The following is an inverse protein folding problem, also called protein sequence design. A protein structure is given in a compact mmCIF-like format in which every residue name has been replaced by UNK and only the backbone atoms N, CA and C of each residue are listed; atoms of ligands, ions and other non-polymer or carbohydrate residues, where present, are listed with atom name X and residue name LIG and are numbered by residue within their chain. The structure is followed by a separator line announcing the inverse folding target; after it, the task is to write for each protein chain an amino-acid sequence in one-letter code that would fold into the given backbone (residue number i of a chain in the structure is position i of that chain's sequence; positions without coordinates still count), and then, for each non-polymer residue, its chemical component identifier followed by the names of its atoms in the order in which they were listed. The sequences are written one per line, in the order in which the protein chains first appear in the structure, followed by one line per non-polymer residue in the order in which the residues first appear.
data_IF_216792699636
#
_entry.id   IF_216792699636
#
_cell.length_a   1.000
_cell.length_b   1.000
_cell.length_c   1.000
_cell.angle_alpha   90.00
_cell.angle_beta   90.00
_cell.angle_gamma   90.00
#
_symmetry.space_group_name_H-M   'P 1'
#
loop_
_entity.id
_entity.type
_entity.pdbx_description
1 polymer ?
#
# COMPACT_ATOMS: atom_id res chain seq x y z
N UNK A 1 7.54 17.50 -8.60
CA UNK A 1 6.42 17.06 -7.67
C UNK A 1 7.32 15.86 -6.86
N UNK A 2 8.00 14.69 -7.30
CA UNK A 2 8.72 14.04 -6.53
C UNK A 2 9.26 14.39 -5.48
N UNK A 3 10.49 15.39 -5.48
CA UNK A 3 11.23 16.46 -4.60
C UNK A 3 11.20 16.67 -3.43
N UNK A 4 9.43 17.34 -3.52
CA UNK A 4 9.04 17.86 -2.63
C UNK A 4 7.71 16.81 -1.80
N UNK A 5 7.13 15.93 -2.38
CA UNK A 5 6.37 15.28 -1.89
C UNK A 5 6.38 14.38 -0.86
N UNK A 6 5.23 14.23 0.42
CA UNK A 6 5.39 12.93 1.01
C UNK A 6 5.67 11.25 0.63
N UNK A 7 4.75 11.34 -0.78
CA UNK A 7 4.81 10.35 -1.70
C UNK A 7 5.83 10.35 -2.69
N UNK A 8 5.72 9.34 -3.10
CA UNK A 8 6.52 9.42 -4.44
C UNK A 8 5.81 8.84 -5.50
N UNK A 9 6.39 9.51 -6.72
CA UNK A 9 5.67 9.42 -7.74
C UNK A 9 7.02 9.31 -9.01
N UNK A 10 6.71 8.37 -9.88
CA UNK A 10 7.91 7.54 -10.74
C UNK A 10 7.12 7.47 -12.02
N UNK A 11 7.50 7.77 -12.99
CA UNK A 11 7.01 7.19 -14.84
C UNK A 11 8.44 7.22 -15.10
N UNK A 12 8.67 6.37 -16.15
CA UNK A 12 9.62 6.11 -17.42
C UNK A 12 8.79 5.67 -18.72
N UNK A 13 8.68 6.59 -19.60
CA UNK A 13 8.12 6.81 -21.00
C UNK A 13 9.25 5.18 -21.51
N UNK A 14 8.60 4.20 -22.52
CA UNK A 14 8.90 3.70 -22.86
C UNK A 14 8.77 3.18 -24.21
N UNK A 15 7.87 3.57 -24.67
CA UNK A 15 6.96 3.43 -25.78
C UNK A 15 5.55 4.65 -26.30
N UNK A 16 5.71 5.98 -26.61
CA UNK A 16 4.70 6.57 -27.03
C UNK A 16 3.68 5.72 -27.72
N UNK A 17 3.64 5.27 -28.19
CA UNK A 17 3.01 4.73 -29.39
C UNK A 17 2.62 3.62 -28.83
N UNK A 18 2.24 2.98 -27.39
CA UNK A 18 2.01 1.64 -26.58
C UNK A 18 0.59 1.87 -26.85
N UNK A 19 -0.21 0.63 -26.64
CA UNK A 19 -1.99 0.37 -26.32
C UNK A 19 -1.99 0.86 -24.86
N UNK A 20 -1.13 -0.17 -24.37
CA UNK A 20 -1.28 0.09 -23.07
C UNK A 20 -0.51 1.22 -21.85
N UNK A 21 -0.82 1.94 -21.38
CA UNK A 21 -0.60 3.26 -19.98
C UNK A 21 -0.87 2.62 -18.66
N UNK A 22 0.19 2.50 -18.07
CA UNK A 22 0.32 2.59 -16.58
C UNK A 22 0.02 3.52 -15.27
N UNK A 23 -0.99 4.02 -14.67
CA UNK A 23 -0.50 4.21 -13.76
C UNK A 23 -1.16 3.15 -12.29
N UNK A 24 0.00 2.54 -11.79
CA UNK A 24 -0.29 1.82 -11.09
C UNK A 24 0.40 1.98 -9.50
N UNK A 25 -0.33 1.30 -8.32
CA UNK A 25 0.32 1.85 -7.21
C UNK A 25 1.15 1.14 -6.47
N UNK A 26 1.74 1.22 -5.55
CA UNK A 26 3.13 0.03 -5.51
C UNK A 26 4.27 -0.10 -6.00
N UNK A 27 5.36 -0.21 -5.94
CA UNK A 27 6.16 -0.81 -6.79
C UNK A 27 6.48 -2.21 -7.33
N UNK A 28 5.81 -2.89 -6.14
CA UNK A 28 5.80 -4.54 -6.21
C UNK A 28 5.01 -4.58 -7.24
N UNK A 29 3.83 -4.09 -7.45
CA UNK A 29 2.77 -4.30 -8.25
C UNK A 29 2.89 -3.88 -9.58
N UNK A 30 3.67 -2.38 -9.89
CA UNK A 30 4.15 -2.17 -11.52
C UNK A 30 5.19 -2.97 -12.12
N UNK A 31 5.98 -3.38 -10.78
CA UNK A 31 7.11 -4.47 -11.76
C UNK A 31 6.37 -5.53 -12.23
N UNK A 32 5.71 -6.28 -11.13
CA UNK A 32 4.87 -7.82 -11.58
C UNK A 32 3.87 -7.40 -13.08
N UNK A 33 3.67 -6.03 -13.59
CA UNK A 33 2.83 -5.62 -14.07
C UNK A 33 3.74 -5.99 -15.47
N UNK A 34 4.81 -5.08 -15.69
CA UNK A 34 6.05 -5.07 -16.84
C UNK A 34 6.07 -6.32 -16.50
N UNK A 35 6.44 -7.97 -15.82
CA UNK A 35 7.03 -9.17 -15.85
C UNK A 35 5.83 -9.52 -16.38
N UNK A 36 5.10 -9.65 -16.21
CA UNK A 36 3.69 -10.40 -16.67
C UNK A 36 3.44 -9.89 -18.00
N UNK A 37 3.54 -8.57 -18.79
CA UNK A 37 3.31 -8.52 -20.30
C UNK A 37 4.33 -9.11 -21.16
N UNK A 38 6.03 -8.93 -20.71
CA UNK A 38 7.21 -9.60 -20.73
C UNK A 38 6.65 -10.91 -20.78
N UNK A 39 6.71 -11.35 -20.31
CA UNK A 39 6.19 -13.02 -19.89
C UNK A 39 5.03 -13.29 -21.02
N UNK A 40 4.12 -12.95 -21.12
CA UNK A 40 2.82 -12.33 -22.40
C UNK A 40 3.64 -12.45 -23.50
N UNK A 41 4.99 -11.82 -23.77
CA UNK A 41 4.96 -11.50 -25.29
C UNK A 41 5.08 -10.35 -25.87
N UNK A 42 4.23 -8.99 -24.81
CA UNK A 42 3.49 -8.08 -25.13
C UNK A 42 4.12 -6.89 -24.86
N UNK A 43 5.52 -6.64 -24.12
CA UNK A 43 6.38 -5.72 -24.20
C UNK A 43 6.04 -4.38 -24.85
N UNK A 44 6.22 -4.38 -25.48
CA UNK A 44 6.44 -3.66 -27.03
C UNK A 44 5.07 -2.87 -27.08
N UNK A 45 3.85 -3.00 -26.17
CA UNK A 45 2.72 -2.68 -25.88
C UNK A 45 2.34 -1.53 -24.73
N UNK A 46 3.34 -1.50 -24.41
CA UNK A 46 3.58 -0.87 -22.81
C UNK A 46 4.16 0.93 -22.63
N UNK A 47 3.20 1.43 -22.82
CA UNK A 47 3.98 2.83 -23.16
C UNK A 47 4.37 3.13 -22.01
N UNK A 48 4.13 3.42 -21.20
CA UNK A 48 5.33 3.81 -19.73
C UNK A 48 5.15 2.12 -18.69
N UNK A 49 6.26 2.39 -17.54
CA UNK A 49 6.42 1.94 -16.35
C UNK A 49 5.84 3.28 -15.47
N UNK A 50 5.21 2.47 -14.75
CA UNK A 50 5.32 3.76 -13.98
C UNK A 50 4.31 3.51 -11.94
N UNK A 51 4.80 3.98 -11.03
CA UNK A 51 4.85 3.96 -9.80
C UNK A 51 4.74 4.43 -9.01
N UNK A 52 2.95 5.13 -7.89
CA UNK A 52 3.01 5.62 -7.01
C UNK A 52 3.01 4.95 -5.61
N UNK A 53 3.61 5.56 -4.38
CA UNK A 53 3.80 4.93 -3.13
C UNK A 53 3.80 6.20 -2.44
N UNK A 54 3.74 5.80 -0.83
CA UNK A 54 3.36 6.56 0.19
C UNK A 54 1.92 7.36 -0.06
N UNK A 55 1.77 8.28 1.42
CA UNK A 55 0.23 9.31 0.96
C UNK A 55 0.77 9.97 -0.24
N UNK A 56 -0.19 10.19 -0.77
CA UNK A 56 -0.63 11.42 -1.84
C UNK A 56 -1.93 12.22 -1.73
N UNK A 57 -1.60 13.31 -1.78
CA UNK A 57 -2.69 14.30 -1.93
C UNK A 57 -3.45 14.17 -3.26
N UNK A 58 -5.02 15.00 -2.54
CA UNK A 58 -5.81 14.80 -4.31
C UNK A 58 -4.85 15.51 -5.36
N UNK A 59 -4.11 17.02 -5.00
CA UNK A 59 -3.36 17.65 -5.61
C UNK A 59 -2.23 16.75 -6.61
N UNK A 60 -1.39 16.10 -6.20
CA UNK A 60 -0.36 15.09 -6.35
C UNK A 60 -1.13 14.12 -7.60
N UNK A 61 -1.90 13.34 -6.93
CA UNK A 61 -2.94 12.73 -7.81
C UNK A 61 -2.98 13.09 -9.71
N UNK A 62 -4.07 14.45 -9.22
CA UNK A 62 -3.85 15.06 -10.20
C UNK A 62 -3.31 15.60 -11.07
N UNK A 63 -2.16 15.98 -10.50
CA UNK A 63 -1.03 16.19 -11.51
C UNK A 63 -0.39 15.22 -12.33
N UNK A 64 0.03 14.33 -11.65
CA UNK A 64 0.84 13.45 -12.15
C UNK A 64 -0.69 12.24 -13.01
N UNK A 65 -1.77 12.15 -12.81
CA UNK A 65 -2.73 11.65 -13.60
C UNK A 65 -2.78 12.11 -15.07
N UNK A 66 -2.89 13.80 -14.80
CA UNK A 66 -2.83 14.62 -16.10
C UNK A 66 -1.62 14.55 -16.89
N UNK A 67 -0.17 14.18 -16.41
CA UNK A 67 0.60 14.59 -17.30
C UNK A 67 1.07 13.04 -17.93
N UNK A 68 0.40 11.99 -17.31
CA UNK A 68 0.12 10.92 -18.05
C UNK A 68 -1.37 10.91 -19.37
N UNK A 69 -1.94 11.27 -18.93
CA UNK A 69 -2.89 11.26 -19.70
C UNK A 69 -2.47 12.20 -21.37
N UNK A 70 -1.75 13.18 -20.53
CA UNK A 70 -1.32 14.48 -22.02
C UNK A 70 -0.25 13.73 -22.83
N UNK A 71 0.57 13.08 -22.28
CA UNK A 71 1.51 12.25 -23.36
C UNK A 71 0.73 10.90 -23.76
N UNK A 72 -0.43 10.41 -23.63
CA UNK A 72 -1.14 9.38 -23.72
C UNK A 72 -2.35 10.15 -24.76
N UNK A 73 -2.44 11.32 -25.35
CA UNK A 73 -2.94 11.73 -26.06
C UNK A 73 -1.94 12.68 -27.06
N UNK A 74 -1.12 12.91 -27.13
CA UNK A 74 0.12 12.70 -28.23
C UNK A 74 -0.29 12.52 -29.42
N UNK A 75 -0.26 10.81 -29.29
CA UNK A 75 -0.01 10.06 -30.86
C UNK A 75 -1.33 9.43 -30.44
N UNK A 76 -2.15 9.62 -31.59
CA UNK A 76 -3.27 9.34 -31.96
C UNK A 76 -3.12 7.43 -32.09
N UNK A 77 -4.19 6.67 -32.09
CA UNK A 77 -4.38 5.25 -31.80
C UNK A 77 -5.75 5.10 -32.97
N UNK A 78 -5.74 4.12 -34.25
CA UNK A 78 -6.81 4.08 -34.55
C UNK A 78 -7.43 2.86 -33.70
N UNK A 79 -6.76 1.83 -33.23
CA UNK A 79 -7.68 0.94 -32.20
C UNK A 79 -7.81 1.09 -30.65
N UNK A 80 -7.52 3.09 -30.47
CA UNK A 80 -7.51 3.51 -29.31
C UNK A 80 -6.39 3.05 -28.60
N UNK A 81 -6.33 3.21 -27.10
CA UNK A 81 -5.67 3.12 -26.23
C UNK A 81 -6.06 2.71 -24.63
N UNK A 82 -5.15 1.69 -23.55
CA UNK A 82 -5.95 1.40 -22.38
C UNK A 82 -5.22 2.23 -21.56
N UNK A 83 -5.65 2.72 -20.81
CA UNK A 83 -4.71 3.50 -18.93
C UNK A 83 -5.54 2.20 -18.04
N UNK A 84 -4.69 1.87 -17.41
CA UNK A 84 -4.40 0.54 -16.12
C UNK A 84 -4.14 1.36 -15.05
N UNK A 85 -5.32 1.50 -14.18
CA UNK A 85 -4.38 2.70 -12.64
C UNK A 85 -5.17 1.78 -11.89
N UNK A 86 -5.28 2.01 -10.56
CA UNK A 86 -5.36 1.64 -9.30
C UNK A 86 -4.45 0.59 -8.74
N UNK A 87 -4.42 0.24 -7.04
CA UNK A 87 -3.95 -0.97 -6.61
C UNK A 87 -4.76 -1.29 -5.46
N UNK A 88 -4.60 -2.10 -4.30
CA UNK A 88 -4.35 -1.73 -3.38
C UNK A 88 -4.13 -0.98 -2.58
N UNK A 89 -3.24 -0.65 -2.66
CA UNK A 89 -2.21 0.30 -2.06
C UNK A 89 -2.84 1.81 -2.65
N UNK A 90 -3.51 1.90 -3.79
CA UNK A 90 -4.08 3.12 -4.30
C UNK A 90 -5.62 2.46 -4.85
N UNK A 91 -6.87 2.92 -4.25
CA UNK A 91 -7.68 2.59 -4.63
C UNK A 91 -8.55 3.53 -4.43
N UNK A 92 -8.78 4.17 -5.70
CA UNK A 92 -9.39 5.02 -6.32
C UNK A 92 -11.20 4.94 -5.71
N UNK A 93 -11.53 3.82 -6.58
CA UNK A 93 -13.00 3.71 -5.63
C UNK A 93 -13.09 3.54 -4.76
N UNK A 94 -12.37 3.24 -3.51
CA UNK A 94 -12.63 3.40 -1.75
C UNK A 94 -12.45 4.67 -1.68
N UNK A 95 -12.01 5.58 -2.39
CA UNK A 95 -11.34 6.81 -1.88
C UNK A 95 -12.55 7.73 -2.06
N UNK A 96 -13.21 7.45 -3.44
CA UNK A 96 -14.42 8.00 -3.97
C UNK A 96 -15.38 7.70 -2.59
N UNK A 97 -15.79 6.53 -2.77
CA UNK A 97 -16.83 5.83 -1.70
C UNK A 97 -16.92 6.47 -0.44
N UNK A 98 -15.86 6.53 0.09
CA UNK A 98 -15.17 7.32 1.76
C UNK A 98 -15.01 9.06 1.48
N UNK A 99 -15.76 9.65 0.14
CA UNK A 99 -15.30 10.69 -0.12
C UNK A 99 -14.34 11.63 0.44
N UNK A 100 -12.93 11.13 0.08
CA UNK A 100 -12.21 11.78 0.86
C UNK A 100 -11.11 12.05 -0.76
N UNK A 101 -11.90 12.47 -1.98
CA UNK A 101 -11.09 12.94 -3.34
C UNK A 101 -12.78 13.52 -3.74
N UNK A 102 -13.59 13.38 -3.50
CA UNK A 102 -14.73 14.34 -4.30
C UNK A 102 -14.78 15.38 -5.10
N UNK A 103 -14.79 15.31 -6.28
CA UNK A 103 -14.58 15.98 -7.23
C UNK A 103 -12.87 17.00 -7.72
N UNK A 104 -12.21 15.95 -6.67
CA UNK A 104 -10.67 16.15 -6.97
C UNK A 104 -9.76 14.94 -7.44
N UNK A 105 -8.57 15.11 -7.45
CA UNK A 105 -7.88 13.89 -8.16
C UNK A 105 -7.62 13.62 -9.16
N UNK A 106 -7.81 11.82 -9.64
CA UNK A 106 -8.56 11.33 -10.79
C UNK A 106 -9.55 11.69 -11.38
N UNK A 107 -10.80 11.68 -10.52
CA UNK A 107 -11.79 12.07 -10.73
C UNK A 107 -11.90 13.60 -11.48
N UNK A 108 -11.21 14.37 -11.22
CA UNK A 108 -11.19 15.64 -11.98
C UNK A 108 -10.19 15.61 -12.99
N UNK A 109 -9.06 15.02 -13.01
CA UNK A 109 -8.67 14.74 -14.73
C UNK A 109 -9.66 14.32 -15.92
N UNK A 110 -10.10 12.76 -15.06
CA UNK A 110 -11.07 12.34 -16.11
C UNK A 110 -12.15 13.29 -16.77
N UNK A 111 -12.75 13.80 -15.29
CA UNK A 111 -13.56 15.36 -15.98
C UNK A 111 -13.63 16.49 -17.02
N UNK A 112 -12.68 16.76 -16.57
CA UNK A 112 -11.90 17.85 -17.26
C UNK A 112 -11.67 17.38 -18.66
N UNK A 113 -10.85 15.84 -19.09
CA UNK A 113 -10.44 15.78 -20.05
C UNK A 113 -11.36 14.31 -20.90
N UNK A 114 -12.83 14.48 -20.60
CA UNK A 114 -13.62 13.19 -20.82
C UNK A 114 -13.84 13.30 -22.30
N UNK A 115 -14.09 14.46 -22.76
CA UNK A 115 -14.37 14.67 -24.54
C UNK A 115 -13.03 14.58 -24.96
N UNK A 116 -11.52 14.99 -25.06
CA UNK A 116 -10.66 13.76 -25.59
C UNK A 116 -10.25 12.53 -25.35
N UNK A 117 -10.61 12.16 -24.28
CA UNK A 117 -10.77 10.70 -24.04
C UNK A 117 -11.71 10.23 -24.57
N UNK A 118 -12.71 10.18 -24.78
CA UNK A 118 -13.78 10.02 -25.97
C UNK A 118 -13.36 9.52 -26.95
N UNK A 119 -12.70 11.12 -27.66
CA UNK A 119 -12.36 11.17 -29.18
C UNK A 119 -11.47 10.67 -29.29
N UNK A 120 -10.54 10.33 -28.88
CA UNK A 120 -9.61 9.23 -29.13
C UNK A 120 -9.59 7.58 -28.28
N UNK A 121 -10.50 7.27 -28.36
CA UNK A 121 -10.85 6.00 -28.13
C UNK A 121 -10.52 5.47 -26.91
N UNK A 122 -10.25 6.58 -25.73
CA UNK A 122 -9.52 5.75 -24.10
C UNK A 122 -10.59 4.75 -23.27
N UNK A 123 -9.81 3.85 -23.06
CA UNK A 123 -10.41 2.98 -21.84
C UNK A 123 -9.56 3.18 -20.77
N UNK A 124 -10.56 3.06 -19.54
CA UNK A 124 -9.82 3.24 -18.18
C UNK A 124 -10.11 1.85 -17.73
N UNK A 125 -9.03 0.99 -17.13
CA UNK A 125 -9.04 -0.18 -16.20
C UNK A 125 -8.69 0.08 -15.03
N UNK A 126 -9.56 -0.07 -14.23
CA UNK A 126 -9.38 0.71 -12.52
C UNK A 126 -9.15 -0.87 -12.08
N UNK A 127 -7.94 -1.20 -10.79
CA UNK A 127 -7.77 -2.21 -10.25
C UNK A 127 -8.06 -1.84 -8.86
N UNK A 128 -9.23 -2.31 -7.51
CA UNK A 128 -9.41 -1.83 -6.75
C UNK A 128 -9.55 -3.00 -5.84
N UNK A 129 -9.66 -2.81 -4.19
CA UNK A 129 -9.43 -3.32 -3.11
C UNK A 129 -11.51 -3.65 -3.55
N UNK A 130 -11.96 -3.11 -3.96
CA UNK A 130 -13.73 -3.34 -3.91
C UNK A 130 -13.96 -4.15 -5.33
N UNK A 131 -13.82 -5.57 -5.05
CA UNK A 131 -13.79 -5.72 -7.03
C UNK A 131 -15.28 -5.54 -7.32
N UNK A 132 -15.45 -5.21 -8.96
CA UNK A 132 -16.91 -5.00 -9.01
C UNK A 132 -16.88 -4.73 -10.64
N UNK A 133 -17.24 -5.41 -11.88
CA UNK A 133 -17.02 -5.38 -13.11
C UNK A 133 -18.82 -5.75 -13.97
N UNK A 134 -19.68 -4.55 -14.17
CA UNK A 134 -20.17 -4.87 -14.78
C UNK A 134 -21.22 -3.51 -16.39
N UNK A 135 -21.91 -4.22 -17.10
CA UNK A 135 -23.06 -3.37 -17.78
C UNK A 135 -23.89 -2.56 -17.00
N UNK A 136 -24.18 -3.12 -15.83
CA UNK A 136 -25.13 -2.50 -14.98
C UNK A 136 -24.71 -1.63 -13.84
N UNK A 137 -22.96 -0.97 -13.47
CA UNK A 137 -22.36 -0.96 -12.69
C UNK A 137 -22.94 -0.53 -11.08
N UNK A 138 -24.14 -1.25 -10.71
CA UNK A 138 -24.35 -1.13 -9.05
C UNK A 138 -23.31 -0.57 -8.18
N UNK A 139 -22.01 -0.81 -8.57
CA UNK A 139 -21.08 -0.43 -7.51
C UNK A 139 -20.25 0.28 -8.04
N UNK A 140 -20.04 0.63 -9.29
CA UNK A 140 -19.22 2.27 -9.80
C UNK A 140 -19.55 2.87 -9.41
N UNK A 141 -19.12 3.88 -8.39
CA UNK A 141 -19.26 5.36 -8.40
C UNK A 141 -20.29 6.17 -9.52
N UNK A 142 -21.15 6.52 -9.05
CA UNK A 142 -21.98 7.09 -10.69
C UNK A 142 -21.48 8.26 -10.94
N UNK A 143 -20.56 8.66 -10.39
CA UNK A 143 -19.75 10.13 -10.78
C UNK A 143 -19.05 9.32 -12.15
N UNK A 144 -18.56 8.37 -11.94
CA UNK A 144 -18.09 7.83 -12.83
C UNK A 144 -18.21 7.68 -14.54
N UNK A 145 -19.82 7.05 -14.19
CA UNK A 145 -20.58 6.45 -14.77
C UNK A 145 -21.07 7.89 -15.65
N UNK A 146 -20.74 9.06 -15.02
CA UNK A 146 -21.47 10.60 -16.07
C UNK A 146 -20.67 10.74 -16.49
N UNK A 147 -19.19 10.51 -16.70
CA UNK A 147 -18.35 11.06 -17.75
C UNK A 147 -18.45 10.52 -19.07
N UNK A 148 -19.35 9.58 -19.11
CA UNK A 148 -19.09 8.53 -20.11
C UNK A 148 -17.90 8.03 -21.17
N UNK A 149 -17.05 7.57 -20.17
CA UNK A 149 -16.00 6.78 -20.86
C UNK A 149 -16.19 5.82 -20.16
N UNK A 150 -15.48 4.67 -21.05
CA UNK A 150 -15.36 3.27 -21.00
C UNK A 150 -14.84 3.24 -19.64
N UNK A 151 -15.25 2.83 -18.83
CA UNK A 151 -14.50 2.04 -17.43
C UNK A 151 -15.04 0.94 -17.03
N UNK A 152 -13.38 -0.02 -16.83
CA UNK A 152 -14.36 -0.79 -15.51
C UNK A 152 -13.30 -1.14 -14.69
N UNK A 153 -13.74 -1.90 -13.77
CA UNK A 153 -13.43 -1.70 -12.75
C UNK A 153 -12.95 -3.39 -12.21
N UNK A 154 -11.86 -3.71 -11.61
CA UNK A 154 -11.37 -5.21 -11.21
C UNK A 154 -10.94 -5.64 -9.69
N UNK A 155 -11.34 -6.25 -8.89
CA UNK A 155 -10.69 -6.49 -7.60
C UNK A 155 -9.37 -7.31 -7.57
N UNK A 156 -9.12 -7.29 -6.44
CA UNK A 156 -7.60 -8.11 -6.25
C UNK A 156 -7.73 -9.73 -6.84
N UNK A 157 -8.79 -10.25 -7.00
CA UNK A 157 -9.48 -11.78 -6.90
C UNK A 157 -8.96 -11.56 -8.71
N UNK A 158 -8.74 -11.01 -9.28
CA UNK A 158 -8.56 -10.75 -11.48
C UNK A 158 -7.38 -10.53 -11.15
N UNK A 159 -6.38 -11.41 -11.81
CA UNK A 159 -4.67 -11.82 -12.13
C UNK A 159 -4.49 -10.58 -12.96
N UNK A 160 -3.38 -10.16 -12.86
CA UNK A 160 -2.67 -8.95 -13.53
C UNK A 160 -3.12 -9.48 -15.08
N UNK A 161 -2.61 -10.36 -15.24
CA UNK A 161 -2.57 -11.17 -16.61
C UNK A 161 -4.25 -11.37 -17.34
N UNK A 162 -4.77 -11.30 -16.72
CA UNK A 162 -6.71 -11.12 -17.05
C UNK A 162 -6.55 -10.17 -17.63
N UNK A 163 -6.62 -9.22 -16.98
CA UNK A 163 -6.28 -7.57 -17.05
C UNK A 163 -5.38 -7.12 -18.44
N UNK A 164 -4.37 -7.34 -18.64
CA UNK A 164 -3.59 -7.04 -19.76
C UNK A 164 -3.94 -7.74 -21.22
N UNK A 165 -4.77 -9.05 -21.05
CA UNK A 165 -5.73 -9.73 -21.67
C UNK A 165 -6.88 -8.78 -22.25
N UNK A 166 -7.65 -8.14 -21.39
CA UNK A 166 -8.75 -7.27 -21.82
C UNK A 166 -8.26 -6.27 -22.52
N UNK A 167 -7.20 -5.68 -21.65
CA UNK A 167 -6.64 -4.22 -22.45
C UNK A 167 -6.53 -4.56 -23.37
N UNK A 168 -5.85 -5.45 -24.21
CA UNK A 168 -5.33 -5.94 -25.79
C UNK A 168 -6.53 -6.65 -26.36
N UNK A 169 -7.62 -6.60 -25.59
CA UNK A 169 -9.02 -7.07 -26.66
C UNK A 169 -8.32 -9.18 -26.93
N UNK A 170 -7.68 -9.66 -26.44
CA UNK A 170 -7.34 -10.41 -26.66
C UNK A 170 -8.33 -11.71 -25.87
N UNK A 171 -9.29 -11.59 -24.37
CA UNK A 171 -10.03 -12.16 -23.95
C UNK A 171 -11.47 -10.70 -24.46
N UNK A 172 -12.68 -11.05 -23.79
CA UNK A 172 -13.79 -10.10 -23.64
C UNK A 172 -13.89 -9.72 -22.43
N UNK A 173 -14.17 -8.63 -22.17
CA UNK A 173 -14.47 -7.97 -20.49
C UNK A 173 -15.52 -8.70 -19.94
N UNK A 174 -15.41 -9.24 -18.81
CA UNK A 174 -16.73 -10.01 -18.28
C UNK A 174 -17.42 -9.43 -17.92
N UNK A 175 -19.21 -9.83 -17.97
CA UNK A 175 -20.22 -8.95 -16.97
C UNK A 175 -20.37 -9.49 -15.98
N UNK A 176 -20.70 -8.78 -14.46
CA UNK A 176 -20.82 -8.91 -13.30
C UNK A 176 -21.29 -10.39 -13.12
N UNK A 177 -20.75 -10.90 -13.19
CA UNK A 177 -20.77 -12.39 -12.44
C UNK A 177 -19.31 -11.83 -11.15
N UNK A 178 -18.88 -12.02 -10.47
CA UNK A 178 -18.09 -12.05 -9.27
C UNK A 178 -17.35 -13.75 -9.89
N UNK A 179 -16.70 -13.49 -10.51
CA UNK A 179 -15.81 -14.98 -11.00
C UNK A 179 -15.04 -15.15 -9.82
N UNK A 180 -15.28 -15.72 -8.89
CA UNK A 180 -14.71 -15.92 -7.24
C UNK A 180 -13.36 -16.86 -7.95
N UNK A 181 -12.23 -16.36 -8.40
CA UNK A 181 -10.99 -16.95 -8.43
C UNK A 181 -10.61 -17.68 -7.35
N UNK A 182 -11.64 -18.24 -6.83
CA UNK A 182 -11.03 -19.54 -5.82
C UNK A 182 -11.05 -20.36 -6.44
N UNK A 183 -11.10 -20.71 -7.63
CA UNK A 183 -10.73 -21.97 -8.22
C UNK A 183 -9.75 -21.42 -9.39
N UNK A 184 -8.70 -20.59 -8.55
CA UNK A 184 -7.40 -21.12 -9.14
C UNK A 184 -7.43 -22.58 -8.71
N UNK A 185 -7.35 -23.65 -9.39
CA UNK A 185 -6.47 -24.58 -8.82
C UNK A 185 -5.16 -24.50 -9.11
N UNK A 186 -4.93 -24.14 -7.20
CA UNK A 186 -3.48 -24.43 -7.17
C UNK A 186 -2.98 -25.73 -7.69
N UNK A 187 -2.22 -25.07 -8.09
CA UNK A 187 -1.97 -26.11 -9.38
C UNK A 187 -0.68 -27.32 -8.40
N UNK A 188 -1.69 -28.14 -8.80
CA UNK A 188 -0.79 -29.42 -7.52
C UNK A 188 0.34 -29.80 -8.39
N UNK A 189 1.24 -28.98 -8.28
CA UNK A 189 2.67 -29.69 -8.73
C UNK A 189 3.01 -31.08 -7.41
N UNK A 190 2.65 -32.07 -8.25
CA UNK A 190 2.72 -33.29 -7.62
C UNK A 190 4.35 -33.26 -7.44
N UNK A 191 5.23 -32.32 -7.53
CA UNK A 191 6.08 -32.07 -7.11
C UNK A 191 6.18 -30.71 -6.24
N UNK A 192 5.59 -31.60 -5.02
CA UNK A 192 5.99 -30.63 -3.78
C UNK A 192 7.15 -30.73 -3.70
N UNK A 193 8.42 -29.33 -3.39
CA UNK A 193 9.37 -29.40 -3.15
C UNK A 193 9.73 -30.58 -1.98
N UNK A 194 9.59 -31.80 -2.32
CA UNK A 194 10.08 -32.56 -1.17
C UNK A 194 11.28 -31.95 0.28
N UNK A 195 11.28 -30.85 -0.29
CA UNK A 195 12.37 -30.22 1.21
C UNK A 195 12.09 -29.06 1.22
N UNK A 196 10.55 -28.81 1.47
CA UNK A 196 10.16 -27.35 2.38
C UNK A 196 10.75 -28.15 3.71
N UNK A 197 11.95 -28.02 4.49
CA UNK A 197 11.76 -27.59 5.92
C UNK A 197 10.52 -27.08 6.46
N UNK A 198 9.63 -27.79 7.64
CA UNK A 198 9.06 -26.98 8.62
C UNK A 198 10.21 -26.52 9.36
N UNK A 199 10.14 -25.26 9.34
CA UNK A 199 10.70 -24.68 10.97
C UNK A 199 9.48 -24.57 12.04
N UNK A 200 9.47 -25.61 12.29
CA UNK A 200 9.07 -25.50 13.98
C UNK A 200 9.97 -24.81 14.50
N UNK A 201 9.43 -23.34 14.90
CA UNK A 201 10.11 -22.79 15.88
C UNK A 201 9.68 -23.09 17.88
N UNK A 202 10.68 -22.94 18.33
CA UNK A 202 9.91 -22.95 19.77
C UNK A 202 8.80 -21.94 19.93
N UNK A 203 8.43 -22.18 20.95
CA UNK A 203 7.30 -20.73 21.78
C UNK A 203 8.39 -19.97 22.10
N UNK A 204 9.64 -20.15 22.55
CA UNK A 204 10.30 -19.23 23.03
C UNK A 204 11.79 -18.32 22.16
N UNK A 205 11.28 -18.52 20.92
CA UNK A 205 11.97 -18.08 19.40
C UNK A 205 10.41 -17.17 19.03
N UNK A 206 9.22 -17.30 19.59
CA UNK A 206 8.37 -16.59 18.84
C UNK A 206 8.40 -14.76 19.28
N UNK A 207 9.06 -14.17 18.50
CA UNK A 207 9.04 -12.46 18.53
C UNK A 207 7.62 -11.68 18.58
N UNK A 208 6.65 -12.93 18.03
CA UNK A 208 4.69 -11.66 18.00
C UNK A 208 3.96 -13.46 18.51
N UNK A 209 3.66 -12.50 19.19
CA UNK A 209 2.19 -13.52 20.11
C UNK A 209 1.13 -12.98 20.39
N UNK A 210 0.00 -13.27 21.14
CA UNK A 210 -0.96 -12.51 21.43
C UNK A 210 -0.82 -11.56 22.72
N UNK A 211 0.15 -12.06 23.34
CA UNK A 211 0.35 -10.99 24.64
C UNK A 211 1.64 -9.32 24.30
N UNK A 212 2.29 -10.00 22.64
CA UNK A 212 2.84 -8.82 22.33
C UNK A 212 2.89 -7.32 22.72
N UNK A 213 3.37 -6.28 23.30
CA UNK A 213 3.18 -5.36 23.56
C UNK A 213 3.81 -4.25 22.78
N UNK A 214 3.89 -2.78 22.00
CA UNK A 214 4.50 -2.21 21.32
C UNK A 214 4.72 -1.14 21.55
N UNK A 215 5.98 -0.17 21.38
CA UNK A 215 5.66 1.35 21.61
C UNK A 215 5.53 1.96 20.35
N UNK A 216 4.92 3.03 19.92
CA UNK A 216 4.62 3.42 18.86
C UNK A 216 5.52 4.68 18.76
N UNK A 217 6.74 5.08 17.69
CA UNK A 217 7.07 5.87 17.86
C UNK A 217 6.94 6.74 16.53
N UNK A 218 6.37 7.84 17.08
CA UNK A 218 6.23 9.10 15.57
C UNK A 218 5.12 8.32 14.71
N UNK A 219 4.22 7.30 15.30
CA UNK A 219 2.87 7.02 14.13
C UNK A 219 1.75 7.41 14.82
N UNK A 220 1.17 7.95 13.17
CA UNK A 220 -0.25 9.03 13.29
C UNK A 220 -1.01 8.09 13.41
N UNK A 221 -1.99 9.04 14.14
CA UNK A 221 -3.19 8.68 14.95
C UNK A 221 -4.15 7.21 14.17
N UNK A 222 -4.25 7.65 12.85
CA UNK A 222 -5.12 6.57 12.28
C UNK A 222 -3.86 5.26 11.97
N UNK A 223 -3.10 5.20 12.39
CA UNK A 223 -2.23 3.89 12.00
C UNK A 223 -2.13 3.40 13.38
N UNK A 224 -2.09 4.05 14.67
CA UNK A 224 -2.51 3.47 15.97
C UNK A 224 -3.97 2.98 15.87
N UNK A 225 -4.86 3.72 15.09
CA UNK A 225 -6.33 3.21 15.10
C UNK A 225 -6.67 1.92 14.54
N UNK A 226 -5.54 1.83 12.98
CA UNK A 226 -5.86 0.37 12.83
C UNK A 226 -5.24 -0.89 13.56
N UNK A 227 -4.30 -0.49 14.28
CA UNK A 227 -3.67 -1.54 15.21
C UNK A 227 -4.25 -1.84 16.18
N UNK A 228 -4.99 -0.81 16.90
CA UNK A 228 -5.90 -1.27 18.30
C UNK A 228 -7.46 -1.55 17.09
N UNK A 229 -7.86 -1.44 16.20
CA UNK A 229 -9.13 -2.02 15.53
C UNK A 229 -8.51 -3.77 15.42
N UNK A 230 -7.40 -3.83 14.41
CA UNK A 230 -7.46 -5.00 14.42
C UNK A 230 -7.16 -6.36 15.27
N UNK A 231 -6.45 -5.21 16.75
CA UNK A 231 -6.48 -6.21 18.18
C UNK A 231 -8.23 -6.42 18.91
N UNK A 232 -8.96 -5.48 18.82
CA UNK A 232 -10.53 -6.03 18.94
C UNK A 232 -10.82 -6.97 18.37
N UNK A 233 -10.91 -6.83 16.95
CA UNK A 233 -10.99 -7.80 16.23
C UNK A 233 -10.88 -9.64 15.87
N UNK A 234 -9.74 -9.23 16.59
CA UNK A 234 -8.94 -10.37 16.58
C UNK A 234 -9.21 -10.94 18.40
N UNK A 235 -9.93 -10.35 18.88
CA UNK A 235 -10.66 -10.13 19.90
C UNK A 235 -9.52 -10.50 21.27
N UNK A 236 -8.46 -9.77 21.07
CA UNK A 236 -7.74 -9.69 22.58
C UNK A 236 -8.24 -8.94 23.64
N UNK A 237 -8.03 -8.92 24.98
CA UNK A 237 -8.23 -8.25 26.15
C UNK A 237 -7.76 -6.65 26.25
N UNK A 238 -6.44 -6.26 25.45
CA UNK A 238 -6.13 -4.99 25.81
C UNK A 238 -5.71 -4.75 24.41
N UNK A 239 -5.46 -3.41 23.73
CA UNK A 239 -4.51 -3.10 22.89
C UNK A 239 -3.14 -3.77 22.83
N UNK A 240 -2.85 -3.83 21.85
CA UNK A 240 -0.55 -4.10 21.67
C UNK A 240 0.10 -2.72 21.90
N UNK A 241 -0.60 -1.77 21.45
CA UNK A 241 -0.03 -0.09 21.50
C UNK A 241 0.12 -0.04 23.14
N UNK A 242 1.22 -0.36 23.36
CA UNK A 242 1.41 0.26 25.25
C UNK A 242 0.89 1.47 25.34
N UNK A 243 2.32 2.33 24.84
CA UNK A 243 2.43 3.30 24.74
C UNK A 243 2.99 4.51 23.32
N UNK A 244 2.75 5.79 23.39
CA UNK A 244 3.25 6.07 22.05
C UNK A 244 4.60 7.09 22.62
N UNK A 245 5.47 7.65 21.18
CA UNK A 245 6.11 8.67 21.66
C UNK A 245 6.09 9.76 20.12
N UNK A 246 6.14 10.67 20.96
CA UNK A 246 6.06 11.91 20.53
C UNK A 246 6.79 13.10 20.89
N UNK A 247 7.88 13.27 20.08
CA UNK A 247 8.79 14.72 21.01
C UNK A 247 8.16 15.77 21.04
N UNK A 248 7.87 16.35 22.12
CA UNK A 248 7.63 17.61 22.31
C UNK A 248 5.65 17.92 22.33
N UNK A 249 5.52 17.20 22.35
CA UNK A 249 4.01 16.63 22.73
C UNK A 249 3.09 17.54 24.20
N UNK A 250 2.98 18.03 24.12
CA UNK A 250 1.79 18.41 25.03
C UNK A 250 0.89 17.74 25.55
N UNK A 251 0.62 16.77 24.81
CA UNK A 251 -0.54 16.14 25.32
C UNK A 251 0.08 14.92 25.77
N UNK A 252 -0.35 14.18 27.34
CA UNK A 252 0.45 12.97 27.59
C UNK A 252 -0.47 11.99 27.42
N UNK A 253 -1.62 12.17 27.02
CA UNK A 253 -2.48 10.75 26.31
C UNK A 253 -2.81 10.74 25.51
N UNK A 254 -3.51 10.10 24.58
CA UNK A 254 -4.35 10.04 23.46
C UNK A 254 -5.76 8.60 23.65
N UNK A 255 -6.80 9.34 23.30
CA UNK A 255 -7.71 8.29 23.13
C UNK A 255 -8.84 7.90 21.51
N UNK A 256 -8.41 6.40 21.85
CA UNK A 256 -9.22 5.78 20.73
C UNK A 256 -9.88 4.75 20.63
N UNK A 257 -10.63 4.34 19.90
CA UNK A 257 -11.68 3.28 19.41
C UNK A 257 -11.00 2.00 20.49
N UNK A 258 -11.78 1.01 21.13
CA UNK A 258 -12.18 0.07 21.08
C UNK A 258 -13.66 -0.70 21.48
N UNK A 259 -14.00 -1.39 20.18
CA UNK A 259 -15.44 -1.43 20.24
C UNK A 259 -16.10 -0.20 20.01
N UNK A 260 -17.24 -0.47 20.75
CA UNK A 260 -18.34 0.86 20.86
C UNK A 260 -17.52 2.22 22.50
N UNK A 261 -16.41 1.19 22.73
CA UNK A 261 -16.01 1.99 23.57
C UNK A 261 -14.69 2.78 23.61
N UNK A 262 -14.18 3.29 24.60
CA UNK A 262 -12.78 4.18 24.05
C UNK A 262 -11.25 3.51 25.27
N UNK A 263 -10.30 3.50 24.40
CA UNK A 263 -9.18 3.14 25.39
C UNK A 263 -8.04 4.66 25.40
N UNK A 264 -7.61 5.01 26.31
CA UNK A 264 -6.24 5.82 26.83
C UNK A 264 -5.16 5.26 26.35
N UNK A 265 -4.25 5.72 25.58
CA UNK A 265 -2.54 5.63 25.44
C UNK A 265 -1.66 6.31 26.36
N UNK A 266 -0.51 6.25 26.80
CA UNK A 266 0.20 7.52 27.50
C UNK A 266 1.25 7.84 26.05
N UNK A 267 1.68 9.00 26.47
CA UNK A 267 2.41 9.58 25.34
C UNK A 267 3.39 10.24 25.89
N UNK A 268 4.69 9.38 25.60
CA UNK A 268 5.76 10.04 26.02
C UNK A 268 6.94 10.98 24.70
N UNK A 269 7.54 11.82 25.46
CA UNK A 269 8.56 12.67 24.75
C UNK A 269 9.60 11.80 23.94
N UNK A 270 10.05 10.87 24.70
CA UNK A 270 11.13 9.89 24.38
C UNK A 270 10.71 8.56 24.64
N UNK A 271 11.89 7.74 23.93
CA UNK A 271 11.57 6.30 23.73
C UNK A 271 12.67 5.84 25.37
N UNK A 272 13.02 6.26 25.62
CA UNK A 272 13.90 5.95 26.89
C UNK A 272 12.65 5.92 27.81
N UNK A 273 12.18 6.64 28.11
CA UNK A 273 10.61 7.30 29.42
C UNK A 273 10.06 6.09 29.14
N UNK A 274 9.42 5.59 27.71
CA UNK A 274 8.85 4.98 27.39
C UNK A 274 8.97 3.48 27.54
N UNK A 275 9.93 3.30 27.35
CA UNK A 275 10.76 1.51 27.69
C UNK A 275 10.39 1.39 29.13
N UNK A 276 11.34 2.52 30.11
CA UNK A 276 11.48 2.29 31.56
C UNK A 276 9.69 2.17 31.96
N UNK A 277 9.08 2.93 31.65
CA UNK A 277 7.50 2.81 32.12
C UNK A 277 6.91 1.64 31.88
N UNK A 278 7.35 0.67 30.35
CA UNK A 278 6.46 -0.50 29.87
C UNK A 278 7.93 -1.63 29.93
N UNK A 279 8.31 -1.84 30.80
CA UNK A 279 9.35 -3.30 30.61
C UNK A 279 8.54 -4.32 30.05
N UNK A 280 7.34 -4.77 30.06
CA UNK A 280 6.60 -5.82 29.51
C UNK A 280 6.69 -5.51 27.60
N UNK A 281 6.73 -4.58 27.25
CA UNK A 281 7.04 -3.94 26.05
C UNK A 281 8.46 -5.36 24.91
N UNK A 282 8.48 -5.43 24.06
CA UNK A 282 9.32 -6.40 23.48
C UNK A 282 9.28 -6.16 21.91
N UNK A 283 8.64 -5.19 21.72
CA UNK A 283 8.40 -4.19 20.48
C UNK A 283 8.65 -3.11 20.29
N UNK A 284 9.92 -2.24 19.47
CA UNK A 284 9.91 -1.00 18.96
C UNK A 284 9.23 -0.90 17.41
N UNK A 285 8.20 -0.13 17.95
CA UNK A 285 7.26 0.13 16.13
C UNK A 285 8.04 1.56 15.54
N UNK A 286 8.58 1.96 14.80
CA UNK A 286 9.15 3.23 14.53
C UNK A 286 8.88 3.64 13.40
N UNK A 287 8.20 5.02 13.10
CA UNK A 287 7.48 5.12 11.83
C UNK A 287 7.67 6.54 11.92
N UNK A 288 8.65 7.33 12.95
CA UNK A 288 9.25 8.86 13.04
C UNK A 288 10.34 8.97 11.29
N UNK A 289 10.46 9.78 11.53
CA UNK A 289 10.67 10.86 10.01
C UNK A 289 12.28 11.12 10.29
N UNK A 290 13.10 11.74 9.98
CA UNK A 290 14.61 11.95 9.44
C UNK A 290 15.54 11.55 10.85
N UNK A 291 16.24 12.52 11.30
CA UNK A 291 17.18 12.58 12.30
C UNK A 291 16.81 11.65 13.62
N UNK A 292 15.39 11.96 13.81
CA UNK A 292 14.93 11.13 15.15
C UNK A 292 14.39 9.46 15.30
N UNK A 293 14.05 9.27 13.76
CA UNK A 293 13.77 8.19 13.50
C UNK A 293 15.00 7.08 14.08
N UNK A 294 16.75 7.87 13.33
CA UNK A 294 17.63 6.63 13.71
C UNK A 294 18.03 6.75 15.35
N UNK A 295 17.64 8.29 16.09
CA UNK A 295 17.81 8.41 17.60
C UNK A 295 17.10 7.40 18.34
N UNK A 296 15.69 7.29 17.88
CA UNK A 296 14.78 6.39 18.65
C UNK A 296 14.87 5.31 18.59
N UNK A 297 15.85 4.68 17.24
CA UNK A 297 16.09 3.22 17.06
C UNK A 297 17.30 2.83 17.82
N UNK A 298 18.35 3.49 17.87
CA UNK A 298 19.22 3.62 18.46
C UNK A 298 18.79 3.43 19.86
N UNK A 299 18.36 3.82 20.65
CA UNK A 299 18.14 3.88 22.26
C UNK A 299 17.25 2.78 22.59
N UNK A 300 16.43 2.46 21.61
CA UNK A 300 15.27 0.88 21.58
C UNK A 300 16.47 -0.02 21.86
N UNK A 301 17.75 -0.12 20.96
CA UNK A 301 18.75 -1.39 21.07
C UNK A 301 19.33 -1.34 22.16
N UNK A 302 19.56 -0.23 22.81
CA UNK A 302 20.41 -0.31 23.80
C UNK A 302 19.71 -0.94 25.48
N UNK A 303 18.06 -1.48 25.20
CA UNK A 303 16.77 -2.04 26.27
C UNK A 303 17.31 -3.49 25.61
N UNK A 304 17.76 -4.31 26.83
CA UNK A 304 17.41 -6.03 26.68
C UNK A 304 16.13 -6.75 26.85
N UNK A 305 14.73 -5.72 27.12
CA UNK A 305 14.02 -6.28 26.70
C UNK A 305 13.29 -6.53 25.19
N UNK A 306 14.00 -5.36 24.39
CA UNK A 306 13.52 -5.37 23.52
C UNK A 306 13.78 -6.61 21.98
N UNK A 307 13.07 -7.38 21.64
CA UNK A 307 13.32 -8.80 20.78
C UNK A 307 13.45 -7.80 18.96
N UNK A 308 12.44 -7.37 19.09
CA UNK A 308 12.15 -6.74 17.48
C UNK A 308 12.32 -4.77 17.40
N UNK A 309 12.86 -4.37 16.09
CA UNK A 309 12.74 -3.25 15.88
C UNK A 309 12.17 -3.25 14.63
N UNK A 310 10.58 -2.48 14.62
CA UNK A 310 10.28 -2.13 13.05
C UNK A 310 10.04 -0.64 12.78
N UNK A 311 10.87 -0.65 11.44
CA UNK A 311 11.30 -0.04 10.65
C UNK A 311 10.29 0.61 9.93
N UNK A 312 9.48 1.52 9.63
CA UNK A 312 8.85 2.27 8.65
C UNK A 312 8.70 3.79 8.41
N UNK A 313 10.49 3.80 8.01
CA UNK A 313 10.96 4.62 7.86
C UNK A 313 11.43 5.23 6.65
N UNK A 314 11.24 5.84 5.78
CA UNK A 314 11.97 6.86 4.41
C UNK A 314 13.23 7.48 5.21
N UNK A 315 13.97 8.00 4.33
CA UNK A 315 14.78 8.92 3.84
C UNK A 315 15.79 8.90 5.35
N UNK A 316 16.12 7.91 5.83
CA UNK A 316 17.52 7.33 7.01
C UNK A 316 18.74 7.03 5.95
N UNK A 317 19.73 8.21 6.12
CA UNK A 317 21.21 8.28 5.28
C UNK A 317 21.72 6.62 5.74
N UNK A 318 22.04 5.63 4.74
CA UNK A 318 22.79 4.42 4.52
C UNK A 318 23.94 4.68 5.46
N UNK A 319 24.07 5.18 6.00
CA UNK A 319 25.28 4.99 7.08
C UNK A 319 25.05 4.45 8.51
N UNK A 320 23.74 5.00 8.69
CA UNK A 320 23.06 5.46 9.76
C UNK A 320 22.18 3.61 9.90
N UNK A 321 21.40 3.58 8.66
CA UNK A 321 21.24 2.46 8.63
C UNK A 321 22.31 1.05 9.08
N UNK A 322 23.68 1.18 8.24
CA UNK A 322 24.62 0.47 8.65
C UNK A 322 24.53 0.15 10.34
N UNK A 323 24.99 1.23 10.55
CA UNK A 323 24.99 1.15 12.45
C UNK A 323 24.20 0.83 13.46
N UNK A 324 22.58 1.22 12.61
CA UNK A 324 21.57 0.24 13.84
C UNK A 324 21.51 -1.36 13.19
N UNK A 325 22.01 -1.61 11.86
CA UNK A 325 21.91 -3.16 11.51
C UNK A 325 22.79 -3.61 12.65
N UNK A 326 24.42 -3.10 12.31
CA UNK A 326 25.56 -4.12 13.28
C UNK A 326 25.16 -4.22 14.52
N UNK A 327 24.54 -3.01 15.21
CA UNK A 327 23.77 -2.76 16.69
C UNK A 327 22.90 -4.09 16.73
N UNK A 328 21.89 -4.14 15.99
CA UNK A 328 20.97 -5.02 16.69
C UNK A 328 21.24 -6.17 16.66
N UNK A 329 22.48 -7.00 15.55
CA UNK A 329 22.94 -8.15 15.83
C UNK A 329 23.41 -8.40 17.07
N UNK A 330 24.68 -7.73 16.87
CA UNK A 330 25.78 -7.38 18.88
C UNK A 330 24.31 -7.95 20.09
N UNK A 331 23.22 -7.15 19.71
CA UNK A 331 21.94 -7.08 21.12
C UNK A 331 21.04 -8.49 20.25
N UNK A 332 21.05 -9.03 19.13
CA UNK A 332 20.28 -10.00 19.36
C UNK A 332 18.56 -9.76 19.01
N UNK A 333 18.57 -8.46 18.34
CA UNK A 333 17.18 -8.19 18.00
C UNK A 333 17.10 -7.80 16.90
N UNK A 334 15.91 -8.62 15.93
CA UNK A 334 15.31 -8.43 14.98
C UNK A 334 14.79 -7.58 14.27
N UNK A 335 15.22 -7.21 13.18
CA UNK A 335 14.76 -5.60 12.22
C UNK A 335 14.00 -5.95 11.31
N UNK A 336 13.30 -5.38 11.22
CA UNK A 336 11.85 -5.56 9.97
C UNK A 336 11.98 -4.51 9.32
N UNK A 337 12.53 -3.44 8.12
CA UNK A 337 12.63 -2.53 7.69
C UNK A 337 14.02 -2.53 6.89
N UNK A 338 14.01 -1.19 6.44
CA UNK A 338 13.83 0.21 6.77
C UNK A 338 12.56 0.55 6.41
N UNK A 339 12.20 0.20 5.63
CA UNK A 339 10.91 1.01 4.66
C UNK A 339 9.35 -0.49 4.51
N UNK A 340 8.86 -0.74 5.74
CA UNK A 340 8.11 -1.39 5.44
C UNK A 340 6.42 -0.80 5.52
N UNK A 341 5.47 -1.26 4.52
CA UNK A 341 4.10 -0.66 4.82
C UNK A 341 3.10 -1.08 5.75
N UNK A 342 3.14 -1.88 5.92
CA UNK A 342 2.18 -2.82 7.43
C UNK A 342 3.00 -4.23 7.46
N UNK A 343 2.21 -5.00 8.22
CA UNK A 343 2.59 -5.93 9.03
C UNK A 343 1.51 -6.42 9.20
N UNK A 344 0.79 -7.71 9.61
CA UNK A 344 -0.11 -8.49 9.71
C UNK A 344 0.16 -9.42 10.59
N UNK A 345 0.33 -10.30 11.75
CA UNK A 345 0.30 -11.67 12.53
C UNK A 345 -0.99 -12.15 12.83
N UNK A 346 -1.27 -13.13 12.66
CA UNK A 346 -2.51 -13.40 12.90
C UNK A 346 -2.04 -14.62 14.12
N UNK A 347 -2.96 -14.66 14.88
CA UNK A 347 -2.16 -15.65 16.04
C UNK A 347 -3.33 -16.40 16.33
#
# INVERSE_FOLDING_TARGET
MDRVSLGKMKMTLLNKKGHIWSAIGGGGTSLLFGDTMAKMGCLEELACYSQTSGPLSAKEIYEFMKEIIDLMLEEKSENGKVLITGSQAFDFVTLMKLKQMQGEGFFRVLDEYKDKLRAANITVIIRSTVGVVSKKNEKVPDELLSLGIPIYIFGSDVPVAELVNFALNRKPVPSNRPNIYRQLSIPTSTNTPSNMKEYHLSPEEHIFTKNTKIIAVGMIPRGIQGIIDYDFICNKPKPMVAAIVRPQSRQKEEQYLWGAGKVSIPVYDDVDQALASHPEVTVVANTARGPYAYKASWMALQKSQIKCLILSVGHIPLKQIREIIILARQKGVMIIGPTVVSMVFSF
#
